data_IF_445071354445
#
_entry.id   IF_445071354445
#
_cell.length_a   1.000
_cell.length_b   1.000
_cell.length_c   1.000
_cell.angle_alpha   90.00
_cell.angle_beta   90.00
_cell.angle_gamma   90.00
#
_symmetry.space_group_name_H-M   'P 1'
#
loop_
_entity.id
_entity.type
_entity.pdbx_description
1 polymer ?
#
# COMPACT_ATOMS: atom_id res chain seq x y z
N UNK A 1 -6.01 -18.85 8.70
CA UNK A 1 -5.62 -17.23 8.53
C UNK A 1 -6.52 -16.64 7.51
N UNK A 2 -7.03 -17.03 6.35
CA UNK A 2 -7.79 -16.18 5.40
C UNK A 2 -9.18 -16.32 6.29
N UNK A 3 -10.21 -17.30 6.67
CA UNK A 3 -10.84 -17.16 7.25
C UNK A 3 -11.19 -15.99 8.42
N UNK A 4 -10.13 -16.13 9.46
CA UNK A 4 -10.11 -15.13 10.57
C UNK A 4 -9.50 -13.56 9.68
N UNK A 5 -9.28 -13.42 8.44
CA UNK A 5 -9.39 -12.20 8.38
C UNK A 5 -10.16 -11.45 7.85
N UNK A 6 -11.11 -12.92 7.25
CA UNK A 6 -12.16 -12.03 6.25
C UNK A 6 -13.40 -12.25 7.37
N UNK A 7 -13.38 -12.83 8.62
CA UNK A 7 -14.51 -12.40 9.90
C UNK A 7 -14.08 -10.86 10.64
N UNK A 8 -12.80 -10.96 10.52
CA UNK A 8 -12.12 -9.37 11.30
C UNK A 8 -12.72 -8.11 9.46
N UNK A 9 -12.45 -8.86 8.91
CA UNK A 9 -12.79 -7.56 7.89
C UNK A 9 -14.14 -7.06 7.60
N UNK A 10 -15.14 -7.86 7.77
CA UNK A 10 -16.64 -8.14 7.66
C UNK A 10 -17.19 -7.64 8.84
N UNK A 11 -16.10 -8.09 9.99
CA UNK A 11 -16.51 -7.34 12.02
C UNK A 11 -16.53 -5.65 11.56
N UNK A 12 -15.10 -5.56 11.27
CA UNK A 12 -15.19 -3.74 11.11
C UNK A 12 -15.71 -3.00 10.26
N UNK A 13 -16.10 -4.07 8.96
CA UNK A 13 -16.82 -2.74 8.15
C UNK A 13 -18.22 -2.75 8.26
N UNK A 14 -18.73 -3.84 8.70
CA UNK A 14 -20.44 -3.06 9.50
C UNK A 14 -20.27 -2.48 10.52
N UNK A 15 -19.08 -2.71 11.89
CA UNK A 15 -19.14 -1.83 12.82
C UNK A 15 -18.92 -0.14 12.00
N UNK A 16 -18.07 0.16 10.59
CA UNK A 16 -17.92 1.44 10.25
C UNK A 16 -19.11 1.97 9.47
N UNK A 17 -19.97 0.83 8.56
CA UNK A 17 -21.11 1.15 8.60
C UNK A 17 -22.34 1.74 9.12
N UNK A 18 -22.16 0.89 10.71
CA UNK A 18 -23.41 1.41 11.42
C UNK A 18 -22.69 2.64 11.93
N UNK A 19 -21.44 2.97 12.33
CA UNK A 19 -20.97 4.37 12.65
C UNK A 19 -21.55 5.44 11.33
N UNK A 20 -21.20 5.06 10.20
CA UNK A 20 -21.20 6.21 9.30
C UNK A 20 -23.51 6.40 9.16
N UNK A 21 -23.96 5.19 9.31
CA UNK A 21 -25.51 5.11 9.05
C UNK A 21 -25.99 5.74 10.82
N UNK A 22 -25.15 5.89 11.45
CA UNK A 22 -25.72 6.49 13.13
C UNK A 22 -25.23 7.61 13.26
N UNK A 23 -24.47 8.04 12.33
CA UNK A 23 -23.57 9.76 12.70
C UNK A 23 -23.11 9.99 11.44
N UNK A 24 -23.89 10.50 10.21
CA UNK A 24 -23.62 10.52 8.69
C UNK A 24 -22.40 12.38 9.12
N UNK A 25 -23.50 13.13 9.57
CA UNK A 25 -22.76 14.50 9.79
C UNK A 25 -21.39 14.66 10.96
N UNK A 26 -21.03 13.74 11.12
CA UNK A 26 -19.92 13.70 12.52
C UNK A 26 -19.34 12.86 11.52
N UNK A 27 -19.00 11.55 11.08
CA UNK A 27 -18.56 10.88 10.26
C UNK A 27 -17.54 11.90 9.24
N UNK A 28 -18.36 12.73 8.34
CA UNK A 28 -18.29 13.21 7.25
C UNK A 28 -17.61 14.48 7.53
N UNK A 29 -18.08 15.20 8.53
CA UNK A 29 -17.09 16.04 8.99
C UNK A 29 -15.70 15.98 9.51
N UNK A 30 -15.72 14.75 10.70
CA UNK A 30 -14.31 14.43 10.78
C UNK A 30 -12.78 13.85 10.04
N UNK A 31 -13.49 12.99 8.48
CA UNK A 31 -13.06 12.69 7.54
C UNK A 31 -12.44 13.83 7.10
N UNK A 32 -12.98 15.09 6.50
CA UNK A 32 -12.84 15.82 5.61
C UNK A 32 -12.02 17.13 6.73
N UNK A 33 -12.24 17.30 8.15
CA UNK A 33 -11.36 18.09 8.61
C UNK A 33 -10.01 18.00 9.48
N UNK A 34 -9.95 16.44 9.46
CA UNK A 34 -8.33 15.98 10.40
C UNK A 34 -8.10 15.11 8.98
N UNK A 35 -6.89 15.61 8.34
CA UNK A 35 -5.82 14.79 7.58
C UNK A 35 -5.70 12.99 8.17
N UNK A 36 -5.54 13.37 9.25
CA UNK A 36 -4.98 12.11 10.12
C UNK A 36 -5.82 11.25 10.18
N UNK A 37 -7.38 11.62 9.69
CA UNK A 37 -7.96 10.38 9.82
C UNK A 37 -8.75 10.30 8.20
N UNK A 38 -8.49 11.31 7.36
CA UNK A 38 -8.62 10.91 6.15
C UNK A 38 -7.55 10.09 5.43
N UNK A 39 -6.36 9.87 6.11
CA UNK A 39 -5.58 9.22 5.50
C UNK A 39 -5.55 7.55 6.13
N UNK A 40 -5.88 7.75 7.02
CA UNK A 40 -6.34 6.47 7.84
C UNK A 40 -8.10 5.11 7.53
N UNK A 41 -8.55 5.66 5.84
CA UNK A 41 -9.33 5.15 5.23
C UNK A 41 -8.09 4.93 4.36
N UNK A 42 -7.42 4.69 4.08
CA UNK A 42 -6.03 4.06 3.45
C UNK A 42 -6.36 2.02 4.11
N UNK A 43 -6.33 2.22 5.24
CA UNK A 43 -6.35 0.82 6.11
C UNK A 43 -7.47 0.14 5.86
N UNK A 44 -8.71 0.37 5.42
CA UNK A 44 -9.66 -0.68 4.72
C UNK A 44 -9.49 -0.32 3.93
N UNK A 45 -8.76 -0.34 2.74
CA UNK A 45 -8.52 -0.58 1.40
C UNK A 45 -7.33 -1.49 1.24
N UNK A 46 -6.38 -1.33 1.62
CA UNK A 46 -5.39 -2.26 2.31
C UNK A 46 -5.73 -3.47 2.70
N UNK A 47 -6.94 -4.11 3.96
CA UNK A 47 -6.92 -4.82 4.08
C UNK A 47 -8.10 -5.75 2.92
N UNK A 48 -8.78 -4.98 2.42
CA UNK A 48 -9.37 -5.30 1.38
C UNK A 48 -8.40 -6.04 0.13
N UNK A 49 -7.82 -5.37 -0.02
CA UNK A 49 -6.99 -5.81 -1.05
C UNK A 49 -5.79 -7.14 -0.44
N UNK A 50 -5.49 -7.23 0.85
CA UNK A 50 -4.80 -8.05 1.41
C UNK A 50 -5.77 -9.18 0.99
N UNK A 51 -7.53 -9.11 1.10
CA UNK A 51 -7.90 -10.47 1.25
C UNK A 51 -8.14 -10.89 -0.14
N UNK A 52 -8.42 -10.06 -1.53
CA UNK A 52 -7.99 -10.52 -2.92
C UNK A 52 -6.80 -10.88 -2.99
N UNK A 53 -5.18 -10.56 -2.62
CA UNK A 53 -4.21 -11.52 -2.53
C UNK A 53 -4.33 -12.72 -2.12
N UNK A 54 -4.98 -13.30 -0.94
CA UNK A 54 -5.33 -14.33 -0.32
C UNK A 54 -6.43 -15.20 -0.87
N UNK A 55 -7.43 -14.69 -1.66
CA UNK A 55 -8.24 -14.96 -2.83
C UNK A 55 -7.37 -16.03 -4.00
N UNK A 56 -6.77 -14.96 -4.21
CA UNK A 56 -5.61 -15.24 -5.06
C UNK A 56 -4.44 -16.43 -5.17
N UNK A 57 -3.93 -15.99 -3.72
CA UNK A 57 -2.92 -17.68 -3.20
C UNK A 57 -3.62 -18.98 -3.08
N UNK A 58 -4.85 -18.63 -2.10
CA UNK A 58 -5.46 -20.00 -1.73
C UNK A 58 -6.66 -20.61 -2.40
N UNK A 59 -7.84 -19.52 -2.59
CA UNK A 59 -9.15 -19.83 -3.25
C UNK A 59 -9.28 -20.29 -4.89
N UNK A 60 -8.09 -19.91 -4.95
CA UNK A 60 -7.87 -19.94 -7.18
C UNK A 60 -7.20 -20.92 -6.65
N UNK A 61 -6.46 -21.67 -6.14
CA UNK A 61 -5.74 -22.88 -6.53
C UNK A 61 -6.31 -24.23 -5.84
N UNK A 62 -7.77 -23.69 -4.89
CA UNK A 62 -8.14 -25.22 -4.12
C UNK A 62 -9.24 -24.92 -4.93
N UNK A 63 -9.94 -24.05 -5.78
CA UNK A 63 -11.56 -24.20 -5.96
C UNK A 63 -11.42 -23.66 -7.62
N UNK A 64 -10.06 -23.52 -8.17
CA UNK A 64 -10.05 -23.42 -9.54
C UNK A 64 -10.23 -22.19 -10.21
N UNK A 65 -10.41 -21.98 -11.63
CA UNK A 65 -10.12 -20.83 -12.42
C UNK A 65 -11.49 -19.80 -12.21
N UNK A 66 -12.81 -20.06 -11.24
CA UNK A 66 -13.50 -19.17 -11.32
C UNK A 66 -13.31 -18.19 -10.08
N UNK A 67 -12.36 -18.73 -9.13
CA UNK A 67 -11.56 -17.89 -8.05
C UNK A 67 -10.78 -16.96 -8.48
N UNK A 68 -10.13 -17.73 -9.80
CA UNK A 68 -9.14 -16.78 -10.32
C UNK A 68 -9.44 -15.09 -11.00
N UNK A 69 -10.55 -15.47 -11.80
CA UNK A 69 -11.93 -14.77 -11.81
C UNK A 69 -12.38 -13.65 -11.28
N UNK A 70 -12.75 -14.36 -10.24
CA UNK A 70 -13.60 -13.36 -8.35
C UNK A 70 -12.32 -12.75 -8.42
N UNK A 71 -11.12 -13.13 -7.98
CA UNK A 71 -10.26 -12.30 -7.36
C UNK A 71 -9.49 -11.14 -8.18
N UNK A 72 -9.38 -11.40 -9.88
CA UNK A 72 -9.33 -10.56 -10.91
C UNK A 72 -10.47 -9.46 -11.06
N UNK A 73 -11.93 -9.42 -10.50
CA UNK A 73 -13.14 -8.59 -10.46
C UNK A 73 -12.77 -7.87 -9.76
N UNK A 74 -12.41 -8.57 -8.12
CA UNK A 74 -12.04 -7.22 -6.93
C UNK A 74 -11.13 -6.72 -6.99
N UNK A 75 -9.97 -6.93 -7.45
CA UNK A 75 -8.65 -6.20 -7.78
C UNK A 75 -9.00 -5.33 -8.82
N UNK A 76 -9.78 -5.36 -9.57
CA UNK A 76 -9.98 -3.86 -10.56
C UNK A 76 -11.52 -2.97 -9.45
N UNK A 77 -12.24 -3.59 -8.61
CA UNK A 77 -12.36 -3.08 -7.73
C UNK A 77 -12.12 -1.84 -6.80
N UNK A 78 -10.76 -2.91 -6.47
CA UNK A 78 -9.76 -2.19 -5.13
C UNK A 78 -8.89 -0.98 -5.97
N UNK A 79 -8.58 -1.13 -7.62
CA UNK A 79 -8.05 0.11 -7.92
C UNK A 79 -9.16 1.25 -8.26
N UNK A 80 -10.12 1.21 -8.70
CA UNK A 80 -10.85 2.23 -8.33
C UNK A 80 -11.06 2.82 -6.88
N UNK A 81 -11.12 1.70 -6.05
CA UNK A 81 -11.03 2.90 -4.52
C UNK A 81 -9.78 3.21 -4.38
N UNK A 82 -8.82 2.16 -4.52
CA UNK A 82 -7.30 2.89 -3.56
C UNK A 82 -7.06 4.36 -4.78
N UNK A 83 -7.38 4.21 -6.19
CA UNK A 83 -7.09 5.47 -6.89
C UNK A 83 -7.92 6.80 -6.36
N UNK A 84 -9.06 6.68 -6.14
CA UNK A 84 -10.08 7.99 -5.57
C UNK A 84 -9.65 7.71 -4.17
N UNK A 85 -9.35 7.39 -3.23
CA UNK A 85 -9.21 7.86 -2.24
C UNK A 85 -8.15 8.64 -2.01
N UNK A 86 -6.91 8.08 -2.83
CA UNK A 86 -5.52 8.48 -2.64
C UNK A 86 -5.66 9.64 -3.40
N UNK A 87 -6.24 10.16 -4.59
CA UNK A 87 -6.52 11.47 -5.24
C UNK A 87 -6.95 12.24 -4.56
N UNK A 88 -8.35 11.85 -3.97
CA UNK A 88 -8.43 13.09 -3.01
C UNK A 88 -8.35 13.25 -1.58
N UNK A 89 -7.27 12.41 -0.94
CA UNK A 89 -6.37 13.02 0.00
C UNK A 89 -5.39 13.82 -0.38
N UNK A 90 -4.76 14.17 -1.67
CA UNK A 90 -4.27 15.05 -2.14
C UNK A 90 -5.08 16.31 -2.79
N UNK A 91 -5.78 15.73 -2.73
CA UNK A 91 -6.89 17.31 -3.25
C UNK A 91 -7.51 17.82 -2.06
N UNK A 92 -7.68 17.19 -0.89
CA UNK A 92 -8.03 17.55 0.29
C UNK A 92 -7.21 18.05 1.01
N UNK A 93 -5.80 17.81 1.05
CA UNK A 93 -4.82 18.56 1.74
C UNK A 93 -4.25 19.93 0.81
N UNK A 94 -4.75 19.77 -0.60
CA UNK A 94 -4.16 20.90 -1.33
C UNK A 94 -4.94 22.16 -1.15
N UNK A 95 -6.56 21.95 -0.88
CA UNK A 95 -6.84 23.21 -0.14
C UNK A 95 -7.21 23.19 1.05
N UNK A 96 -5.69 22.52 2.05
CA UNK A 96 -5.93 23.38 3.55
C UNK A 96 -4.38 24.62 3.48
N UNK A 97 -4.89 25.28 4.09
CA UNK A 97 -3.95 26.50 4.34
C UNK A 97 -2.79 25.57 5.33
N UNK A 98 -1.98 25.14 4.95
CA UNK A 98 -0.71 24.22 5.59
C UNK A 98 -0.31 25.99 6.62
N UNK A 99 -0.59 26.26 7.42
CA UNK A 99 0.42 27.44 8.40
C UNK A 99 0.53 27.21 8.99
N UNK A 100 1.72 27.29 9.18
CA UNK A 100 2.53 27.68 10.11
C UNK A 100 2.84 26.23 11.10
N UNK A 101 2.00 25.31 12.04
CA UNK A 101 2.20 24.91 12.55
C UNK A 101 2.16 22.93 12.15
N UNK A 102 3.35 22.98 10.90
CA UNK A 102 3.55 22.21 10.02
C UNK A 102 4.23 20.94 10.73
N UNK A 103 3.29 20.24 10.52
CA UNK A 103 3.12 18.58 10.62
C UNK A 103 2.39 18.06 10.07
N UNK A 104 3.14 17.12 8.66
CA UNK A 104 2.43 15.96 7.60
C UNK A 104 2.56 14.88 8.75
N UNK A 105 1.73 14.27 9.30
CA UNK A 105 1.12 13.27 10.61
C UNK A 105 2.27 11.62 9.37
N UNK A 106 2.73 10.84 9.63
CA UNK A 106 2.99 9.92 9.04
C UNK A 106 1.84 8.70 8.42
N UNK A 107 0.58 9.14 9.31
CA UNK A 107 -0.78 8.57 8.49
C UNK A 107 -0.56 8.52 7.04
N UNK A 108 -0.45 9.95 6.47
CA UNK A 108 -0.53 10.40 5.03
C UNK A 108 0.27 9.27 4.36
N UNK A 109 0.59 8.66 4.65
CA UNK A 109 1.50 7.50 3.41
C UNK A 109 0.33 6.64 3.08
N UNK A 110 -0.70 5.93 3.95
CA UNK A 110 -1.38 5.16 4.12
C UNK A 110 -2.07 5.04 2.88
N UNK A 111 -2.67 6.37 2.14
CA UNK A 111 -3.38 6.10 1.17
C UNK A 111 -2.53 5.78 -0.69
N UNK A 112 -1.15 6.29 0.01
CA UNK A 112 -0.21 5.92 -0.87
C UNK A 112 0.51 4.29 -0.83
N UNK A 113 0.55 3.82 0.22
CA UNK A 113 0.58 2.19 0.86
C UNK A 113 -0.54 1.65 -0.05
N UNK A 114 -1.71 1.93 -0.14
CA UNK A 114 -3.06 1.36 -0.46
C UNK A 114 -2.76 1.41 -2.16
N UNK A 115 -2.27 2.27 -2.84
CA UNK A 115 -2.02 2.21 -4.37
C UNK A 115 -1.25 1.25 -4.18
N UNK A 116 -0.34 0.76 -3.89
CA UNK A 116 1.01 0.61 -3.84
C UNK A 116 0.61 -1.23 -3.51
N UNK A 117 0.01 -1.46 -2.48
CA UNK A 117 -1.05 -2.74 -2.27
C UNK A 117 -1.64 -3.54 -3.56
N UNK A 118 -2.26 -2.16 -4.07
CA UNK A 118 -3.02 -2.58 -4.99
C UNK A 118 -2.24 -3.00 -6.37
N UNK A 119 -1.10 -2.90 -6.42
CA UNK A 119 -0.06 -2.65 -7.46
C UNK A 119 0.88 -4.42 -6.89
N UNK A 120 1.29 -4.85 -5.53
CA UNK A 120 1.36 -5.42 -4.82
C UNK A 120 0.29 -6.93 -5.22
N UNK A 121 -0.77 -6.53 -5.01
CA UNK A 121 -1.91 -7.58 -5.37
C UNK A 121 -2.14 -8.11 -6.35
N UNK A 122 -2.05 -7.13 -7.55
CA UNK A 122 -1.81 -7.84 -9.12
C UNK A 122 -0.79 -7.93 -9.27
N UNK A 123 0.18 -8.17 -9.07
CA UNK A 123 1.24 -9.25 -9.50
C UNK A 123 1.13 -10.35 -8.77
N UNK A 124 0.94 -10.12 -7.40
CA UNK A 124 0.60 -12.01 -6.55
C UNK A 124 -0.93 -12.75 -7.60
N UNK A 125 -1.71 -11.65 -7.92
CA UNK A 125 -2.87 -12.27 -9.11
C UNK A 125 -2.01 -12.90 -10.01
N UNK A 126 -1.47 -12.27 -10.76
CA UNK A 126 -1.03 -12.85 -12.03
C UNK A 126 0.11 -14.64 -12.00
N UNK A 127 1.01 -14.14 -10.78
CA UNK A 127 1.81 -14.91 -10.72
C UNK A 127 1.13 -16.54 -9.84
N UNK A 128 0.09 -15.66 -8.96
CA UNK A 128 -0.26 -17.35 -8.37
C UNK A 128 -1.83 -18.46 -8.11
N UNK A 129 -2.35 -17.57 -9.26
CA UNK A 129 -3.39 -17.66 -9.61
C UNK A 129 -3.77 -18.73 -10.46
N UNK A 130 -4.41 -19.34 -10.59
CA UNK A 130 -5.02 -21.21 -11.50
C UNK A 130 -5.30 -20.59 -12.82
N UNK A 131 -4.61 -20.66 -13.73
CA UNK A 131 -4.63 -20.80 -15.20
C UNK A 131 -4.93 -19.10 -15.39
N UNK A 132 -4.97 -18.44 -15.04
CA UNK A 132 -5.26 -16.79 -15.17
C UNK A 132 -4.31 -17.19 -16.97
N UNK A 133 -4.77 -16.43 -18.07
CA UNK A 133 -4.41 -16.59 -19.14
C UNK A 133 -3.57 -14.79 -19.85
N UNK A 134 -2.91 -15.06 -20.76
CA UNK A 134 -1.92 -13.34 -21.09
C UNK A 134 -3.07 -12.29 -21.17
N UNK A 135 -4.36 -12.89 -21.95
CA UNK A 135 -4.78 -11.35 -22.22
C UNK A 135 -5.56 -10.71 -20.51
N UNK A 136 -5.52 -11.59 -20.14
CA UNK A 136 -5.89 -10.78 -18.49
C UNK A 136 -5.00 -10.49 -17.60
N UNK A 137 -3.84 -11.29 -18.23
CA UNK A 137 -2.30 -11.18 -17.09
C UNK A 137 -1.62 -9.57 -17.31
N UNK A 138 -1.76 -9.50 -18.81
CA UNK A 138 -0.98 -8.15 -19.27
C UNK A 138 -1.39 -7.07 -19.19
N UNK A 139 -2.99 -6.44 -19.11
CA UNK A 139 -3.65 -5.60 -18.54
C UNK A 139 -3.22 -4.97 -17.26
N UNK A 140 -3.07 -5.88 -16.15
CA UNK A 140 -2.87 -6.18 -14.93
C UNK A 140 -1.78 -5.77 -14.15
N UNK A 141 -0.78 -6.28 -15.04
CA UNK A 141 0.94 -6.40 -14.99
C UNK A 141 1.13 -4.56 -15.23
N UNK A 142 0.58 -4.21 -16.32
CA UNK A 142 0.70 -2.95 -16.63
C UNK A 142 -0.17 -1.70 -15.56
N UNK A 143 -0.88 -2.08 -15.16
CA UNK A 143 -2.10 -1.04 -14.64
C UNK A 143 -1.18 -0.99 -13.41
N UNK A 144 -0.49 -2.34 -12.75
CA UNK A 144 -0.15 -2.37 -11.59
C UNK A 144 1.40 -1.46 -11.41
N UNK A 145 2.30 -1.65 -12.79
CA UNK A 145 3.30 -0.86 -12.89
C UNK A 145 3.00 1.00 -12.55
N UNK A 146 2.10 1.00 -13.20
CA UNK A 146 1.10 3.00 -13.43
C UNK A 146 1.08 2.84 -12.03
N UNK A 147 0.43 2.37 -11.40
CA UNK A 147 0.11 2.27 -9.99
C UNK A 147 1.02 2.96 -8.91
N UNK A 148 1.95 2.06 -9.38
CA UNK A 148 2.94 1.94 -8.59
C UNK A 148 3.95 3.26 -8.49
N UNK A 149 4.21 3.58 -10.34
CA UNK A 149 5.06 4.69 -10.57
C UNK A 149 3.70 6.18 -9.75
N UNK A 150 2.47 6.03 -10.14
CA UNK A 150 1.60 6.81 -9.21
C UNK A 150 2.08 7.24 -7.63
N UNK A 151 1.92 6.24 -7.02
CA UNK A 151 2.16 6.43 -5.82
C UNK A 151 3.83 6.27 -5.20
N UNK A 152 4.35 5.89 -5.88
CA UNK A 152 5.96 5.72 -5.43
C UNK A 152 6.69 7.23 -5.49
N UNK A 153 5.81 7.96 -6.91
CA UNK A 153 6.78 9.78 -6.87
C UNK A 153 6.09 10.50 -6.14
N UNK A 154 5.00 9.97 -5.71
CA UNK A 154 4.65 10.86 -4.58
C UNK A 154 4.68 10.60 -3.40
N UNK A 155 5.02 9.38 -3.12
CA UNK A 155 5.68 8.94 -1.56
C UNK A 155 6.85 9.74 -1.74
N UNK A 156 7.96 10.20 -2.71
CA UNK A 156 9.05 10.71 -2.93
C UNK A 156 8.97 12.23 -2.46
N UNK A 157 7.61 12.32 -3.09
CA UNK A 157 7.55 14.14 -2.15
C UNK A 157 7.19 14.08 -0.84
N UNK A 158 6.71 12.98 -0.57
CA UNK A 158 5.88 13.22 1.13
C UNK A 158 7.14 12.65 1.93
N UNK A 159 8.12 12.00 1.31
CA UNK A 159 9.24 11.84 2.29
C UNK A 159 9.86 13.30 2.73
N UNK A 160 10.16 13.94 1.05
CA UNK A 160 11.11 15.19 1.05
C UNK A 160 10.56 16.28 2.33
N UNK A 161 8.94 15.89 2.11
CA UNK A 161 8.37 17.35 3.08
C UNK A 161 8.75 16.89 4.73
N UNK A 162 8.08 15.60 5.06
CA UNK A 162 8.45 14.80 6.15
C UNK A 162 9.71 15.24 6.83
N UNK A 163 10.86 14.69 5.70
CA UNK A 163 12.46 14.93 6.36
C UNK A 163 12.87 16.19 6.45
N UNK A 164 11.83 17.14 5.88
CA UNK A 164 12.36 18.33 6.32
C UNK A 164 11.78 18.73 7.70
N UNK A 165 10.23 18.49 8.08
CA UNK A 165 9.47 18.45 9.13
C UNK A 165 10.59 17.84 10.13
N UNK A 166 11.16 16.39 10.27
CA UNK A 166 11.86 15.78 11.09
C UNK A 166 13.52 16.73 11.27
N UNK A 167 13.89 17.09 10.70
CA UNK A 167 15.05 18.14 10.59
C UNK A 167 14.74 19.52 11.85
N UNK A 168 13.74 20.28 10.98
CA UNK A 168 13.56 21.55 11.38
C UNK A 168 12.88 21.85 12.84
N UNK A 169 11.86 20.74 13.01
CA UNK A 169 11.11 20.71 14.13
C UNK A 169 11.04 19.43 15.07
N UNK A 170 11.65 18.56 14.38
CA UNK A 170 11.62 17.14 15.79
C UNK A 170 10.80 16.26 14.87
N UNK A 171 10.75 14.97 16.06
CA UNK A 171 10.07 13.94 15.89
C UNK A 171 8.24 14.17 16.15
N UNK A 172 7.45 13.63 16.09
CA UNK A 172 5.80 13.18 16.35
C UNK A 172 5.99 13.42 18.40
N UNK A 173 4.80 13.84 18.63
CA UNK A 173 4.58 13.75 20.14
C UNK A 173 4.93 11.98 20.57
N UNK A 174 5.15 11.94 22.02
CA UNK A 174 5.39 10.77 22.47
C UNK A 174 4.35 9.59 22.21
N UNK A 175 3.07 9.92 22.40
CA UNK A 175 2.04 9.04 22.17
C UNK A 175 1.66 8.60 20.48
N UNK A 176 2.34 9.22 19.67
CA UNK A 176 2.61 9.20 17.99
C UNK A 176 3.46 8.48 17.49
N UNK A 177 4.94 8.41 18.40
CA UNK A 177 5.82 8.25 18.02
C UNK A 177 6.03 6.63 17.17
N UNK A 178 4.81 5.41 17.76
CA UNK A 178 4.61 4.17 16.96
C UNK A 178 4.29 4.46 15.49
N UNK A 179 3.73 5.41 15.11
CA UNK A 179 3.43 5.97 13.55
C UNK A 179 4.91 6.09 12.85
N UNK A 180 5.60 6.68 13.27
CA UNK A 180 7.10 6.43 12.38
C UNK A 180 7.03 5.29 11.68
N UNK A 181 6.63 4.11 12.22
CA UNK A 181 6.97 2.79 11.22
C UNK A 181 6.03 3.15 9.72
N UNK A 182 5.27 3.77 10.01
CA UNK A 182 3.84 4.17 8.89
C UNK A 182 4.97 4.03 7.70
N UNK A 183 6.19 5.05 7.72
CA UNK A 183 7.13 5.66 6.24
C UNK A 183 7.97 4.60 5.94
N UNK A 184 7.85 3.58 6.50
CA UNK A 184 8.65 2.51 6.56
C UNK A 184 7.64 1.50 4.84
N UNK A 185 6.47 1.61 5.36
CA UNK A 185 5.29 1.22 4.43
C UNK A 185 5.41 1.27 3.03
N UNK A 186 5.58 2.53 2.65
CA UNK A 186 5.43 2.90 0.96
C UNK A 186 6.95 2.14 0.26
N UNK A 187 7.82 2.09 1.23
CA UNK A 187 9.34 1.63 0.15
C UNK A 187 9.91 -0.11 0.38
N UNK A 188 8.94 -0.28 1.23
CA UNK A 188 8.35 -2.11 1.34
C UNK A 188 7.37 -2.45 0.28
N UNK A 189 6.32 -1.96 0.21
CA UNK A 189 5.31 -2.19 -0.77
C UNK A 189 6.09 -2.05 -2.45
N UNK A 190 6.70 -0.89 -2.19
CA UNK A 190 7.03 -0.04 -3.56
C UNK A 190 8.20 -1.46 -4.33
N UNK A 191 9.18 -1.93 -3.22
CA UNK A 191 9.90 -2.95 -3.53
C UNK A 191 9.23 -4.42 -3.81
N UNK A 192 8.57 -4.93 -3.34
CA UNK A 192 7.68 -6.15 -2.94
C UNK A 192 6.96 -5.99 -4.63
N UNK A 193 5.85 -5.05 -4.91
CA UNK A 193 5.48 -4.73 -5.84
C UNK A 193 6.28 -4.93 -7.27
N UNK A 194 7.60 -4.56 -7.20
CA UNK A 194 7.89 -4.14 -8.09
C UNK A 194 8.93 -6.10 -8.53
N UNK A 195 9.62 -6.24 -7.43
CA UNK A 195 9.78 -7.92 -7.42
C UNK A 195 8.74 -8.65 -8.08
N UNK A 196 7.95 -8.23 -7.64
CA UNK A 196 6.33 -9.44 -8.16
C UNK A 196 5.92 -8.94 -9.32
N UNK A 197 6.07 -8.03 -9.83
CA UNK A 197 5.64 -7.50 -11.78
C UNK A 197 6.58 -8.23 -12.46
N UNK A 198 8.26 -7.93 -12.23
CA UNK A 198 9.28 -8.09 -12.82
C UNK A 198 9.17 -9.62 -12.71
N UNK A 199 9.18 -10.40 -11.75
CA UNK A 199 8.50 -11.84 -11.87
C UNK A 199 7.01 -12.07 -13.05
N UNK A 200 5.97 -11.22 -12.52
CA UNK A 200 4.85 -11.88 -13.33
C UNK A 200 5.14 -11.15 -14.91
N UNK A 201 6.01 -10.02 -15.38
CA UNK A 201 6.66 -9.96 -17.26
C UNK A 201 6.96 -11.29 -17.41
N UNK A 202 7.83 -12.42 -16.51
CA UNK A 202 8.62 -13.01 -17.08
C UNK A 202 7.66 -14.60 -16.75
N UNK A 203 7.07 -14.87 -15.82
CA UNK A 203 6.54 -15.84 -15.03
C UNK A 203 5.02 -16.55 -16.44
N UNK A 204 5.43 -17.78 -16.75
CA UNK A 204 4.04 -17.90 -17.47
C UNK A 204 4.59 -17.72 -19.00
N UNK A 205 5.42 -17.33 -19.41
CA UNK A 205 5.45 -16.31 -20.85
C UNK A 205 4.32 -15.11 -21.44
N UNK A 206 3.49 -14.89 -20.14
CA UNK A 206 2.50 -14.36 -20.52
C UNK A 206 2.73 -13.02 -21.31
N UNK A 207 3.96 -12.45 -21.52
CA UNK A 207 4.49 -11.06 -22.49
C UNK A 207 4.49 -11.87 -24.01
N UNK A 208 5.24 -12.52 -24.02
CA UNK A 208 5.96 -13.78 -25.05
C UNK A 208 4.47 -14.40 -25.63
N UNK A 209 3.30 -14.66 -24.96
CA UNK A 209 2.26 -15.13 -25.81
C UNK A 209 1.29 -14.28 -26.32
N UNK A 210 1.55 -12.60 -25.38
CA UNK A 210 0.90 -11.62 -26.33
C UNK A 210 1.14 -11.00 -27.11
N UNK A 211 2.85 -10.98 -27.48
CA UNK A 211 3.41 -10.42 -28.60
C UNK A 211 2.96 -9.54 -29.29
N UNK A 212 2.48 -8.01 -28.52
CA UNK A 212 2.23 -7.29 -29.15
C UNK A 212 3.30 -5.92 -29.00
N UNK A 213 4.20 -5.51 -30.12
CA UNK A 213 4.59 -4.71 -29.74
C UNK A 213 6.34 -5.12 -29.48
N UNK A 214 7.38 -3.74 -28.99
CA UNK A 214 8.60 -4.10 -28.95
C UNK A 214 8.21 -4.40 -27.32
N UNK A 215 7.57 -3.75 -26.19
CA UNK A 215 7.85 -4.16 -24.93
C UNK A 215 7.36 -5.40 -24.32
N UNK A 216 5.54 -5.65 -25.48
CA UNK A 216 5.11 -7.03 -24.68
C UNK A 216 5.81 -8.42 -25.44
N UNK A 217 7.33 -8.45 -25.11
CA UNK A 217 7.64 -9.48 -25.58
C UNK A 217 8.48 -10.27 -24.85
N UNK A 218 8.61 -11.51 -25.67
CA UNK A 218 9.38 -12.25 -24.54
C UNK A 218 11.21 -11.85 -24.16
N UNK A 219 11.52 -11.24 -25.06
CA UNK A 219 13.27 -10.92 -25.23
C UNK A 219 12.90 -9.66 -23.70
N UNK A 220 11.81 -8.99 -24.07
CA UNK A 220 11.51 -7.93 -23.10
C UNK A 220 11.31 -8.24 -21.74
N UNK A 221 10.51 -9.46 -21.03
CA UNK A 221 10.31 -10.02 -19.96
C UNK A 221 11.69 -10.07 -18.97
N UNK A 222 12.09 -10.60 -20.09
CA UNK A 222 14.17 -10.84 -19.11
C UNK A 222 14.39 -9.71 -18.25
N UNK A 223 14.58 -8.74 -19.41
CA UNK A 223 15.06 -7.76 -19.47
C UNK A 223 13.68 -6.67 -17.64
N UNK A 224 12.76 -6.77 -18.25
CA UNK A 224 11.77 -6.34 -17.27
C UNK A 224 12.44 -6.62 -15.78
N UNK A 225 12.72 -8.36 -15.78
CA UNK A 225 12.66 -8.44 -14.56
C UNK A 225 13.99 -8.39 -13.79
N UNK A 226 15.06 -8.08 -14.91
CA UNK A 226 16.54 -7.75 -13.60
C UNK A 226 16.43 -6.43 -13.61
N UNK A 227 15.69 -5.66 -14.64
CA UNK A 227 15.47 -4.21 -14.06
C UNK A 227 14.32 -3.89 -12.95
N UNK A 228 13.58 -4.60 -13.03
CA UNK A 228 12.71 -4.87 -11.53
C UNK A 228 13.77 -5.33 -10.08
N UNK A 229 14.56 -6.61 -10.48
CA UNK A 229 15.09 -6.54 -8.92
C UNK A 229 16.29 -5.76 -8.40
N UNK A 230 16.75 -4.78 -9.51
CA UNK A 230 17.58 -3.99 -9.64
C UNK A 230 17.27 -2.53 -8.70
N UNK A 231 15.95 -2.35 -9.35
CA UNK A 231 14.78 -0.67 -8.83
C UNK A 231 14.66 -1.37 -7.03
N UNK A 232 14.39 -2.74 -7.05
CA UNK A 232 13.84 -3.20 -5.97
C UNK A 232 14.88 -3.00 -4.47
N UNK A 233 16.23 -3.69 -5.10
CA UNK A 233 17.33 -2.99 -4.13
C UNK A 233 17.61 -1.89 -3.82
N UNK A 234 17.80 -0.91 -4.99
CA UNK A 234 17.76 0.48 -4.49
C UNK A 234 16.66 1.01 -4.01
N UNK A 235 15.31 1.00 -3.54
CA UNK A 235 14.22 1.08 -2.84
C UNK A 235 14.43 0.59 -1.60
N UNK A 236 15.15 -0.93 -1.48
CA UNK A 236 14.98 -1.55 0.24
C UNK A 236 16.39 -0.56 0.98
N UNK A 237 17.52 -0.04 0.11
CA UNK A 237 18.50 0.56 0.80
C UNK A 237 18.10 2.36 1.01
N UNK A 238 17.26 2.40 0.26
CA UNK A 238 16.22 3.93 1.01
C UNK A 238 15.52 3.33 2.28
N UNK A 239 14.92 2.12 2.14
CA UNK A 239 14.20 1.62 2.92
C UNK A 239 15.14 1.76 4.70
N UNK A 240 16.11 1.26 4.52
CA UNK A 240 17.09 0.65 5.35
C UNK A 240 17.07 2.32 6.28
N UNK A 241 17.98 3.25 5.61
CA UNK A 241 17.88 4.88 6.69
C UNK A 241 16.06 4.67 7.38
N UNK A 242 15.05 4.63 6.67
CA UNK A 242 13.53 5.11 7.57
C UNK A 242 13.67 4.06 8.19
N UNK A 243 14.03 2.68 8.29
CA UNK A 243 13.84 1.71 9.61
C UNK A 243 14.71 2.28 10.53
N UNK A 244 15.98 2.65 10.31
CA UNK A 244 16.78 3.17 11.41
C UNK A 244 16.61 4.22 12.30
N UNK A 245 16.01 5.22 11.68
CA UNK A 245 15.99 6.83 12.05
C UNK A 245 14.54 6.38 12.99
N UNK A 246 13.22 5.17 12.29
CA UNK A 246 12.57 5.10 13.48
C UNK A 246 12.55 4.40 14.82
N UNK A 247 13.73 3.37 14.09
CA UNK A 247 13.58 2.17 15.13
C UNK A 247 14.62 2.94 16.89
N UNK A 248 15.30 4.04 15.98
CA UNK A 248 16.21 4.72 16.92
C UNK A 248 15.47 5.79 17.78
N UNK A 249 14.36 6.28 16.97
CA UNK A 249 13.50 7.66 17.78
C UNK A 249 12.85 6.30 18.35
N UNK A 250 12.04 5.64 18.78
CA UNK A 250 11.49 4.83 19.33
C UNK A 250 12.01 4.03 20.47
N UNK A 251 13.19 3.54 20.18
CA UNK A 251 14.32 3.24 20.87
C UNK A 251 14.65 4.13 22.38
N UNK A 252 14.94 5.32 21.97
CA UNK A 252 15.08 6.29 22.90
C UNK A 252 14.10 6.33 23.54
N UNK A 253 12.60 6.99 23.21
CA UNK A 253 11.86 6.64 23.81
C UNK A 253 11.34 5.99 24.71
N UNK A 254 11.66 4.60 24.59
CA UNK A 254 10.72 3.36 25.38
C UNK A 254 12.49 3.72 26.34
N UNK A 255 13.65 3.50 26.22
CA UNK A 255 14.49 4.07 27.30
C UNK A 255 14.35 4.97 27.98
N UNK A 256 13.67 6.26 27.93
CA UNK A 256 13.55 7.05 28.81
C UNK A 256 12.35 7.29 29.35
N UNK A 257 11.26 5.86 28.96
CA UNK A 257 10.17 5.64 29.45
C UNK A 257 8.40 6.81 29.19
N UNK A 258 9.13 7.31 28.04
CA UNK A 258 7.83 8.72 27.54
C UNK A 258 6.76 8.04 26.62
N UNK A 259 6.99 6.41 26.44
CA UNK A 259 5.88 6.26 25.36
C UNK A 259 4.47 5.47 26.50
N UNK A 260 3.27 6.36 25.92
CA UNK A 260 2.38 5.50 26.78
C UNK A 260 1.61 4.46 25.88
N UNK A 261 0.83 4.28 26.28
CA UNK A 261 0.21 2.81 25.76
C UNK A 261 -0.93 3.56 24.86
N UNK A 262 -1.16 3.27 23.04
CA UNK A 262 -2.02 4.04 22.33
C UNK A 262 -2.17 3.14 21.63
N UNK A 263 -3.17 3.43 20.98
CA UNK A 263 -3.69 2.59 19.92
C UNK A 263 -2.87 2.39 18.77
N UNK A 264 -1.81 3.63 18.40
CA UNK A 264 -1.09 3.70 17.48
C UNK A 264 0.60 2.51 17.21
N UNK A 265 0.34 2.18 18.39
CA UNK A 265 0.95 0.87 18.21
C UNK A 265 1.09 -0.30 17.34
N UNK A 266 0.01 -0.74 16.70
CA UNK A 266 -0.70 -1.33 15.99
C UNK A 266 0.16 -0.53 14.15
N UNK A 267 0.99 0.29 14.13
CA UNK A 267 1.40 0.61 12.97
C UNK A 267 3.08 0.17 12.94
N UNK A 268 2.99 -0.86 14.23
CA UNK A 268 5.02 -1.17 13.89
C UNK A 268 4.35 -2.62 13.55
N UNK A 269 3.71 -3.58 13.24
CA UNK A 269 3.39 -4.44 13.12
C UNK A 269 3.06 -4.23 10.96
N UNK A 270 3.05 -3.28 10.50
CA UNK A 270 2.65 -2.75 9.56
C UNK A 270 3.67 -3.17 8.45
N UNK A 271 4.81 -2.33 8.24
CA UNK A 271 5.81 -2.45 7.60
C UNK A 271 6.85 -3.89 7.70
N UNK A 272 6.90 -4.80 8.83
CA UNK A 272 7.76 -5.56 9.23
C UNK A 272 7.00 -7.03 8.60
N UNK A 273 6.08 -6.71 8.03
CA UNK A 273 5.36 -8.11 7.63
C UNK A 273 5.58 -7.97 5.98
N UNK A 274 6.22 -7.02 5.13
CA UNK A 274 6.55 -6.56 4.14
C UNK A 274 8.11 -6.58 3.22
N UNK A 275 8.80 -6.24 4.88
CA UNK A 275 10.30 -6.49 4.33
C UNK A 275 11.12 -7.60 4.65
#
# INVERSE_FOLDING_TARGET
>A
MFVWNLVLFCTFTLLSILRLLKYPRHVARESINTPEELSYLGAPIIAYLTLVAQVSLTCSSAWGHSMTIFAYVLWWIGLVWSMLLCSASVIVLSKRQISSDRSIPPATFLPLIAVMTQATTGGILVNYSYHISARLAVPVIVVSFLCLGYALFLSMLYYAIFLHHLIAVGPPTPAKLPTLMITVGPLGQAATAIQLLGTAAYTKNEFGEYAQGTFLSGSAASSVSAIATMLALLIVGFAVLWVMVSWYILGEALVKRQLPFTLYWWSIIFPMGMC
#
